data_IF_113130611612
#
_entry.id   IF_113130611612
#
_cell.length_a   1.000
_cell.length_b   1.000
_cell.length_c   1.000
_cell.angle_alpha   90.00
_cell.angle_beta   90.00
_cell.angle_gamma   90.00
#
_symmetry.space_group_name_H-M   'P 1'
#
loop_
_entity.id
_entity.type
_entity.pdbx_description
1 polymer ?
#
# COMPACT_ATOMS: atom_id res chain seq x y z
N UNK A 1 -10.29 -0.53 -23.90
CA UNK A 1 -8.53 -0.14 -23.90
C UNK A 1 -8.64 0.09 -22.70
N UNK A 2 -8.46 -0.78 -21.55
CA UNK A 2 -8.33 -0.42 -20.02
C UNK A 2 -7.19 0.12 -19.41
N UNK A 3 -7.23 1.26 -19.48
CA UNK A 3 -5.29 2.21 -18.91
C UNK A 3 -4.84 1.10 -17.37
N UNK A 4 -3.83 0.33 -17.70
CA UNK A 4 -2.93 -0.14 -17.16
C UNK A 4 -2.73 0.38 -15.58
N UNK A 5 -3.76 -0.15 -14.25
CA UNK A 5 -3.10 0.66 -13.12
C UNK A 5 -1.74 0.35 -12.83
N UNK A 6 -1.47 1.69 -12.14
CA UNK A 6 0.22 1.99 -11.97
C UNK A 6 0.88 0.99 -10.98
N UNK A 7 1.67 0.44 -12.27
CA UNK A 7 2.10 -0.56 -10.89
C UNK A 7 3.47 0.14 -10.34
N UNK A 8 3.80 -0.05 -8.71
CA UNK A 8 4.87 0.27 -8.26
C UNK A 8 6.18 -0.18 -8.92
N UNK A 9 6.94 0.22 -9.01
CA UNK A 9 7.90 -0.35 -9.67
C UNK A 9 8.67 -1.23 -9.02
N UNK A 10 9.08 -2.28 -9.89
CA UNK A 10 9.67 -3.50 -8.77
C UNK A 10 9.29 -4.53 -8.42
N UNK A 11 7.77 -4.43 -8.34
CA UNK A 11 6.62 -4.99 -7.47
C UNK A 11 5.69 -5.49 -8.24
N UNK A 12 5.89 -6.76 -9.17
CA UNK A 12 4.56 -7.45 -9.68
C UNK A 12 3.50 -7.48 -9.41
N UNK A 13 1.98 -6.84 -10.35
CA UNK A 13 1.30 -7.39 -9.56
C UNK A 13 0.50 -8.88 -9.33
N UNK A 14 0.15 -9.10 -8.18
CA UNK A 14 0.03 -10.39 -7.40
C UNK A 14 -1.40 -11.07 -7.58
N UNK A 15 -2.27 -9.91 -7.59
CA UNK A 15 -3.76 -9.89 -8.10
C UNK A 15 -4.34 -10.76 -7.06
N UNK A 16 -3.83 -10.73 -5.64
CA UNK A 16 -4.64 -10.82 -4.35
C UNK A 16 -4.79 -10.08 -3.63
N UNK A 17 -6.27 -9.89 -2.97
CA UNK A 17 -7.19 -9.28 -2.37
C UNK A 17 -6.24 -8.27 -1.26
N UNK A 18 -6.69 -7.65 -0.69
CA UNK A 18 -5.83 -6.91 0.69
C UNK A 18 -6.90 -6.26 1.16
N UNK A 19 -6.83 -5.92 2.33
CA UNK A 19 -7.56 -4.15 3.07
C UNK A 19 -6.10 -3.66 3.72
N UNK A 20 -6.30 -2.03 3.44
CA UNK A 20 -5.03 -1.18 3.66
C UNK A 20 -5.87 -0.52 4.60
N UNK A 21 -5.03 -0.67 5.64
CA UNK A 21 -5.40 0.53 7.31
C UNK A 21 -3.83 1.36 7.27
N UNK A 22 -4.51 2.34 7.83
CA UNK A 22 -3.68 3.84 7.78
C UNK A 22 -3.93 4.86 8.35
N UNK A 23 -3.57 5.94 8.61
CA UNK A 23 -3.91 7.28 9.31
C UNK A 23 -3.58 8.64 8.40
N UNK A 24 -4.53 9.32 7.93
CA UNK A 24 -3.91 10.67 6.70
C UNK A 24 -4.19 11.86 7.73
N UNK A 25 -3.20 12.50 8.03
CA UNK A 25 -3.71 14.06 8.92
C UNK A 25 -3.22 14.81 7.40
N UNK A 26 -4.35 15.74 7.32
CA UNK A 26 -4.24 17.02 6.49
C UNK A 26 -3.75 18.19 7.02
N UNK A 27 -2.99 18.85 6.77
CA UNK A 27 -2.76 20.35 7.24
C UNK A 27 -3.58 21.07 5.74
N UNK A 28 -4.20 22.15 6.98
CA UNK A 28 -4.74 23.21 6.08
C UNK A 28 -4.15 24.23 5.99
N UNK A 29 -3.91 25.25 5.05
CA UNK A 29 -3.72 26.80 4.77
C UNK A 29 -4.43 27.01 4.10
N UNK A 30 -5.22 28.41 4.28
CA UNK A 30 -6.28 28.96 3.85
C UNK A 30 -7.83 28.34 3.03
N UNK A 31 -8.38 27.06 3.80
CA UNK A 31 -9.14 26.67 4.21
C UNK A 31 -9.18 25.26 3.15
N UNK A 32 -7.76 24.94 2.25
CA UNK A 32 -7.37 23.88 1.55
C UNK A 32 -6.38 23.11 2.32
N UNK A 33 -6.36 21.80 1.86
CA UNK A 33 -5.78 20.88 2.45
C UNK A 33 -3.88 21.21 1.98
N UNK A 34 -2.69 21.91 2.36
CA UNK A 34 -1.48 21.97 1.67
C UNK A 34 -0.77 20.64 1.60
N UNK A 35 -0.67 20.06 2.99
CA UNK A 35 -0.19 18.47 3.18
C UNK A 35 -0.87 17.92 3.45
N UNK A 36 -0.29 16.49 3.00
CA UNK A 36 -0.96 14.98 3.77
C UNK A 36 0.55 14.20 4.27
N UNK A 37 0.22 14.24 5.30
CA UNK A 37 0.82 13.04 6.28
C UNK A 37 0.39 11.62 6.55
N UNK A 38 0.72 10.86 5.47
CA UNK A 38 -0.23 9.51 5.51
C UNK A 38 0.73 8.52 5.78
N UNK A 39 0.28 7.37 6.85
CA UNK A 39 1.01 6.19 7.42
C UNK A 39 -0.05 5.07 7.27
N UNK A 40 0.35 4.10 6.43
CA UNK A 40 -0.51 2.97 6.36
C UNK A 40 0.27 1.78 6.75
N UNK A 41 -0.27 0.55 7.04
CA UNK A 41 0.43 -0.58 7.43
C UNK A 41 0.96 -1.42 5.93
N UNK A 42 2.06 -0.76 5.82
CA UNK A 42 2.76 -1.69 4.83
C UNK A 42 2.99 -2.88 4.81
N UNK A 43 3.16 -3.09 6.18
CA UNK A 43 3.61 -4.59 6.76
C UNK A 43 2.72 -5.65 6.44
N UNK A 44 1.24 -5.02 6.93
CA UNK A 44 0.41 -6.49 6.97
C UNK A 44 -0.51 -5.91 5.36
N UNK A 45 0.24 -5.01 4.14
CA UNK A 45 -0.17 -4.90 2.52
C UNK A 45 0.88 -6.47 2.45
N UNK A 46 2.26 -6.27 2.61
CA UNK A 46 3.17 -7.19 1.80
C UNK A 46 2.99 -8.93 2.21
N UNK A 47 1.98 -8.73 3.17
CA UNK A 47 2.04 -10.47 3.96
C UNK A 47 1.01 -10.98 2.95
N UNK A 48 -0.48 -9.79 3.11
CA UNK A 48 -1.79 -10.15 2.47
C UNK A 48 -1.51 -10.38 0.88
N UNK A 49 -0.79 -9.64 0.32
CA UNK A 49 -0.14 -9.65 -1.00
C UNK A 49 0.46 -11.00 -0.88
N UNK A 50 0.92 -11.61 -0.48
CA UNK A 50 2.61 -13.00 -0.67
C UNK A 50 3.86 -11.93 -0.96
N UNK A 51 4.11 -10.90 -1.06
CA UNK A 51 5.19 -10.47 -1.60
C UNK A 51 6.47 -10.48 -0.28
N UNK A 52 6.00 -10.31 0.74
CA UNK A 52 6.13 -10.52 1.54
C UNK A 52 5.90 -12.20 2.38
N UNK A 53 6.72 -12.98 2.10
CA UNK A 53 6.67 -14.42 2.32
C UNK A 53 6.81 -14.65 3.57
N UNK A 54 5.77 -15.27 4.57
CA UNK A 54 6.11 -15.99 6.09
C UNK A 54 7.68 -16.87 6.00
N UNK A 55 8.57 -16.67 6.58
CA UNK A 55 9.57 -17.80 6.23
C UNK A 55 9.31 -18.98 5.57
N UNK A 56 8.98 -19.87 4.70
CA UNK A 56 9.43 -21.48 4.43
C UNK A 56 10.36 -22.08 5.36
N UNK A 57 10.10 -22.05 7.02
CA UNK A 57 11.42 -22.76 7.76
C UNK A 57 11.44 -24.38 7.12
N UNK A 58 12.14 -24.86 5.85
CA UNK A 58 12.76 -26.02 5.89
C UNK A 58 12.10 -26.90 6.63
N UNK A 59 11.35 -28.22 6.31
CA UNK A 59 11.43 -29.60 7.34
C UNK A 59 11.83 -30.50 6.16
#
# INVERSE_FOLDING_TARGET
MTTPSPRPPGIPGTGLPFDLVGLEVFDFRDGRADRLHASYDLMGLLRQTGVLRSGSGRR
#
